data_IF_085122384858
#
_entry.id   IF_085122384858
#
_cell.length_a   1.000
_cell.length_b   1.000
_cell.length_c   1.000
_cell.angle_alpha   90.00
_cell.angle_beta   90.00
_cell.angle_gamma   90.00
#
_symmetry.space_group_name_H-M   'P 1'
#
loop_
_entity.id
_entity.type
_entity.pdbx_description
1 polymer ?
#
# COMPACT_ATOMS: atom_id res chain seq x y z
N UNK A 1 -9.43 24.90 27.26
CA UNK A 1 -8.85 25.78 26.27
C UNK A 1 -9.02 24.55 25.29
N UNK A 2 -9.52 25.08 23.43
CA UNK A 2 -9.77 24.49 22.53
C UNK A 2 -8.42 23.46 22.27
N UNK A 3 -8.56 22.05 21.88
CA UNK A 3 -7.75 21.57 21.48
C UNK A 3 -7.56 20.62 20.35
N UNK A 4 -6.57 20.27 19.19
CA UNK A 4 -6.67 19.15 18.26
C UNK A 4 -5.92 18.02 18.60
N UNK A 5 -6.09 16.56 19.16
CA UNK A 5 -5.35 15.91 19.34
C UNK A 5 -4.38 15.27 17.88
N UNK A 6 -3.18 14.97 17.67
CA UNK A 6 -2.51 13.99 16.86
C UNK A 6 -1.68 12.71 17.38
N UNK A 7 -2.20 11.80 16.81
CA UNK A 7 -1.23 10.64 16.82
C UNK A 7 -0.23 10.49 16.05
N UNK A 8 1.23 9.97 16.42
CA UNK A 8 2.51 10.45 15.54
C UNK A 8 3.33 8.75 16.02
N UNK A 9 3.31 8.15 14.64
CA UNK A 9 3.95 7.00 14.56
C UNK A 9 4.86 7.20 13.65
N UNK A 10 5.76 6.43 13.88
CA UNK A 10 7.44 5.79 13.30
C UNK A 10 7.96 4.68 13.22
N UNK A 11 8.39 4.46 12.29
CA UNK A 11 9.19 3.16 12.13
C UNK A 11 10.44 3.84 11.53
N UNK A 12 11.94 3.66 11.82
CA UNK A 12 13.52 3.94 11.86
C UNK A 12 14.33 2.88 11.84
N UNK A 13 14.76 2.40 10.36
CA UNK A 13 15.65 1.49 10.41
C UNK A 13 17.31 1.83 9.60
N UNK A 14 17.43 3.11 9.97
CA UNK A 14 18.56 3.70 9.09
C UNK A 14 19.35 4.36 10.46
N UNK A 15 21.03 3.65 10.46
CA UNK A 15 21.91 4.42 11.36
C UNK A 15 21.77 6.11 11.36
N UNK A 16 21.47 6.56 12.81
CA UNK A 16 21.18 8.32 13.01
C UNK A 16 20.49 8.89 12.50
N UNK A 17 19.54 8.44 12.25
CA UNK A 17 18.44 8.81 11.73
C UNK A 17 17.67 8.98 13.19
N UNK A 18 16.64 10.33 12.50
CA UNK A 18 15.38 10.21 13.87
C UNK A 18 14.38 10.93 13.14
N UNK A 19 13.37 10.99 13.95
CA UNK A 19 11.91 11.99 13.42
C UNK A 19 12.26 13.12 14.11
N UNK A 20 11.71 13.89 14.63
CA UNK A 20 10.89 14.98 15.40
C UNK A 20 9.65 15.23 14.64
N UNK A 21 8.60 15.37 15.59
CA UNK A 21 7.42 15.68 15.82
C UNK A 21 6.93 16.95 16.39
N UNK A 22 6.26 17.72 15.86
CA UNK A 22 6.56 19.62 16.48
C UNK A 22 4.99 20.26 16.10
N UNK A 23 4.05 20.03 17.36
CA UNK A 23 3.14 21.26 17.78
C UNK A 23 3.49 22.75 18.87
N UNK A 24 3.13 23.25 18.34
CA UNK A 24 2.93 24.87 19.11
C UNK A 24 3.17 24.29 20.89
N UNK A 25 4.52 24.90 21.50
CA UNK A 25 4.19 24.09 23.15
C UNK A 25 5.56 22.88 23.12
N UNK A 26 5.47 22.25 21.92
CA UNK A 26 6.26 21.08 22.27
C UNK A 26 6.82 20.36 21.12
N UNK A 27 7.44 19.12 21.99
CA UNK A 27 7.83 18.39 20.88
C UNK A 27 8.24 16.89 21.25
N UNK A 28 8.54 15.85 20.01
CA UNK A 28 9.06 14.85 20.76
C UNK A 28 9.97 14.11 19.45
N UNK A 29 11.51 13.41 19.82
CA UNK A 29 12.06 13.06 18.66
C UNK A 29 11.91 11.68 18.91
N UNK A 30 11.98 10.86 17.59
CA UNK A 30 11.69 9.61 17.84
C UNK A 30 12.97 8.76 16.91
N UNK A 31 13.12 7.36 17.40
CA UNK A 31 14.32 7.23 16.98
C UNK A 31 14.05 5.32 16.82
N UNK A 32 15.13 4.71 16.55
CA UNK A 32 14.29 3.17 16.37
C UNK A 32 14.26 2.45 17.37
N UNK A 33 14.63 2.79 18.61
CA UNK A 33 14.20 2.24 19.53
C UNK A 33 12.81 2.52 20.02
N UNK A 34 12.17 3.80 18.90
CA UNK A 34 10.42 3.99 19.24
C UNK A 34 9.63 2.85 18.79
N UNK A 35 9.66 2.22 17.55
CA UNK A 35 8.90 1.72 16.84
C UNK A 35 7.89 0.55 16.79
N UNK A 36 7.25 0.66 16.28
CA UNK A 36 6.19 0.43 16.56
C UNK A 36 5.41 1.21 18.02
N UNK A 37 5.65 2.07 18.26
CA UNK A 37 4.60 3.24 19.45
C UNK A 37 4.24 3.83 18.77
N UNK A 38 3.28 4.42 19.90
CA UNK A 38 2.49 5.99 19.27
C UNK A 38 3.36 7.10 20.41
N UNK A 39 2.86 8.18 19.97
CA UNK A 39 2.58 9.46 20.80
C UNK A 39 1.28 10.13 20.40
N UNK A 40 1.09 10.75 21.72
CA UNK A 40 -0.01 11.76 21.55
C UNK A 40 0.30 13.21 21.63
N UNK A 41 0.19 14.42 20.84
CA UNK A 41 0.81 15.38 20.41
C UNK A 41 -0.83 16.52 20.22
N UNK A 42 -0.80 17.64 20.76
CA UNK A 42 -1.86 18.46 20.92
C UNK A 42 -1.43 19.87 20.50
N UNK A 43 -2.53 20.54 19.76
CA UNK A 43 -2.40 21.43 19.05
C UNK A 43 -2.96 22.07 20.01
N UNK A 44 -2.77 22.78 21.07
CA UNK A 44 -3.52 23.46 22.04
C UNK A 44 -3.95 25.05 21.90
N UNK A 45 -4.94 25.96 21.63
CA UNK A 45 -4.99 27.50 21.52
C UNK A 45 -4.11 28.34 22.74
N UNK A 46 -3.71 27.77 23.89
CA UNK A 46 -2.96 28.48 24.82
C UNK A 46 -1.22 28.72 24.25
N UNK A 47 -0.88 27.55 23.60
CA UNK A 47 0.68 27.54 22.82
C UNK A 47 0.44 28.46 21.53
N UNK A 48 -0.30 28.87 20.95
CA UNK A 48 -0.42 29.08 19.79
C UNK A 48 -0.79 31.52 20.28
N UNK A 49 0.51 31.85 19.46
CA UNK A 49 0.53 32.95 19.65
C UNK A 49 -0.24 34.20 18.97
N UNK A 50 -1.26 34.96 19.61
CA UNK A 50 -1.97 36.09 19.72
C UNK A 50 -3.46 35.72 20.38
N UNK A 51 -4.18 36.19 20.79
CA UNK A 51 -5.41 36.52 21.89
C UNK A 51 -6.51 36.22 20.74
N UNK A 52 -6.48 35.74 19.53
CA UNK A 52 -7.90 35.45 18.65
C UNK A 52 -6.97 34.55 17.86
N UNK A 53 -6.27 34.22 17.36
CA UNK A 53 -5.31 32.82 16.63
C UNK A 53 -5.34 31.67 17.22
N UNK A 54 -6.41 30.54 16.23
CA UNK A 54 -6.22 29.42 16.82
C UNK A 54 -5.83 28.41 16.14
N UNK A 55 -5.01 28.60 15.07
CA UNK A 55 -4.29 27.94 14.18
C UNK A 55 -2.74 27.63 14.36
N UNK A 56 -2.82 26.42 14.60
CA UNK A 56 -0.94 26.10 15.18
C UNK A 56 -0.55 25.02 14.14
N UNK A 57 0.97 24.64 14.13
CA UNK A 57 1.24 24.27 13.06
C UNK A 57 1.83 22.55 13.41
N UNK A 58 1.48 21.63 13.18
CA UNK A 58 2.11 20.58 13.25
C UNK A 58 3.29 20.25 12.29
N UNK A 59 3.95 20.02 12.81
CA UNK A 59 5.47 19.59 11.60
C UNK A 59 6.03 17.88 12.27
N UNK A 60 6.58 17.34 11.02
CA UNK A 60 7.80 16.45 11.27
C UNK A 60 8.97 16.90 10.08
N UNK A 61 9.75 16.11 11.30
CA UNK A 61 11.21 16.25 10.74
C UNK A 61 12.14 15.07 10.58
N UNK A 62 12.42 14.83 9.50
CA UNK A 62 13.50 13.99 9.28
C UNK A 62 14.81 14.31 9.22
N UNK A 63 15.75 14.02 10.53
CA UNK A 63 17.14 14.03 10.57
C UNK A 63 17.66 13.38 10.58
N UNK A 64 18.91 13.45 10.16
CA UNK A 64 20.47 12.46 9.93
C UNK A 64 21.37 13.11 10.84
N UNK A 65 21.40 12.92 12.00
CA UNK A 65 22.09 13.87 13.02
C UNK A 65 21.86 14.81 13.19
N UNK A 66 22.64 15.82 12.92
CA UNK A 66 21.82 17.04 13.07
C UNK A 66 21.40 17.99 11.46
N UNK A 67 21.57 16.97 10.83
CA UNK A 67 20.84 17.50 9.01
C UNK A 67 19.69 17.02 9.03
N UNK A 68 18.41 18.25 8.43
CA UNK A 68 17.26 17.91 8.08
C UNK A 68 17.55 17.46 6.72
N UNK A 69 17.28 16.09 6.65
CA UNK A 69 16.50 15.35 5.41
C UNK A 69 15.50 15.98 4.52
N UNK A 70 14.46 16.14 5.73
CA UNK A 70 12.85 16.25 4.99
C UNK A 70 12.08 16.82 5.89
N UNK A 71 11.26 18.22 5.67
CA UNK A 71 10.03 18.28 6.59
C UNK A 71 8.92 18.57 5.67
N UNK A 72 7.77 18.37 6.66
CA UNK A 72 6.23 18.35 6.37
C UNK A 72 5.68 18.93 7.51
N UNK A 73 4.91 19.92 6.94
CA UNK A 73 3.47 20.07 8.00
C UNK A 73 2.28 20.57 7.56
N UNK A 74 1.24 20.65 9.00
CA UNK A 74 -0.32 20.65 8.31
C UNK A 74 -0.56 22.16 9.77
N UNK A 75 -1.28 22.84 9.27
CA UNK A 75 -1.43 23.92 9.72
C UNK A 75 -2.80 23.56 10.67
N UNK A 76 -3.45 23.61 11.79
CA UNK A 76 -4.59 22.84 11.97
C UNK A 76 -5.14 24.59 12.61
N UNK A 77 -6.64 24.21 12.90
CA UNK A 77 -7.10 25.36 13.84
C UNK A 77 -7.66 24.46 14.82
N UNK A 78 -7.07 24.64 15.87
CA UNK A 78 -7.22 23.85 17.37
C UNK A 78 -8.53 24.09 17.91
N UNK A 79 -9.44 24.80 17.08
CA UNK A 79 -10.89 24.86 17.98
C UNK A 79 -11.75 23.92 16.94
N UNK A 80 -11.62 23.65 15.26
CA UNK A 80 -12.41 23.10 14.52
C UNK A 80 -11.91 21.98 14.02
N UNK A 81 -10.44 22.07 14.65
CA UNK A 81 -10.13 20.64 13.60
C UNK A 81 -9.79 21.07 12.13
N UNK A 82 -10.35 21.90 11.60
CA UNK A 82 -9.90 22.27 10.62
C UNK A 82 -8.29 22.06 9.70
N UNK A 83 -7.99 21.75 8.66
CA UNK A 83 -6.59 22.29 8.24
C UNK A 83 -6.60 23.24 7.37
N UNK A 84 -6.04 24.65 7.61
CA UNK A 84 -5.96 25.66 7.07
C UNK A 84 -4.80 25.58 5.81
N UNK A 85 -3.64 25.05 6.05
CA UNK A 85 -2.48 25.06 5.11
C UNK A 85 -1.71 24.08 5.67
N UNK A 86 -0.62 24.02 4.67
CA UNK A 86 -0.10 22.92 4.50
C UNK A 86 1.37 21.90 3.17
N UNK A 87 1.61 20.77 3.11
CA UNK A 87 2.41 20.41 2.43
C UNK A 87 1.74 18.87 2.42
N UNK A 88 0.67 18.39 3.30
CA UNK A 88 0.37 17.68 3.58
C UNK A 88 -1.89 18.14 3.61
N UNK A 89 -1.99 18.27 2.94
CA UNK A 89 -3.33 18.93 2.00
C UNK A 89 -3.96 17.75 1.41
N UNK A 90 -3.24 17.00 1.01
CA UNK A 90 -4.05 15.83 -0.01
C UNK A 90 -2.89 14.21 -0.05
N UNK A 91 -3.50 13.28 -0.07
CA UNK A 91 -3.04 12.25 -0.06
C UNK A 91 -2.04 12.16 -1.36
N UNK A 92 -2.47 13.05 -2.78
CA UNK A 92 -1.18 12.81 -3.73
C UNK A 92 0.20 13.81 -3.32
N UNK A 93 0.20 15.00 -2.26
CA UNK A 93 1.28 15.72 -1.52
C UNK A 93 1.81 14.61 -1.04
N UNK A 94 1.37 13.76 -0.46
CA UNK A 94 2.42 12.30 0.31
C UNK A 94 3.19 11.30 0.01
N UNK A 95 3.94 11.49 -1.18
CA UNK A 95 4.57 10.59 -1.63
C UNK A 95 5.90 10.40 -1.58
N UNK A 96 6.55 9.54 -1.46
CA UNK A 96 7.55 8.42 -0.57
C UNK A 96 8.92 9.39 -1.15
N UNK A 97 9.83 10.26 -0.32
CA UNK A 97 10.85 10.93 -0.37
C UNK A 97 12.17 9.78 -0.86
N UNK A 98 12.75 9.80 -1.80
CA UNK A 98 14.08 8.81 -2.12
C UNK A 98 15.09 9.82 -1.98
N UNK A 99 16.08 9.51 -1.32
CA UNK A 99 17.40 10.04 -1.12
C UNK A 99 18.38 8.95 -1.67
N UNK A 100 19.53 9.01 -1.83
CA UNK A 100 20.82 8.19 -2.14
C UNK A 100 20.66 6.98 -1.22
N UNK A 101 20.45 7.60 0.29
CA UNK A 101 20.79 6.29 1.18
C UNK A 101 19.52 6.35 1.80
N UNK A 102 18.46 6.94 2.03
CA UNK A 102 17.16 6.99 2.86
C UNK A 102 16.07 6.64 2.02
N UNK A 103 15.04 6.14 2.30
CA UNK A 103 13.71 5.83 1.62
C UNK A 103 12.80 6.48 2.85
N UNK A 104 12.18 7.69 2.70
CA UNK A 104 11.04 8.11 3.47
C UNK A 104 9.65 8.17 3.24
N UNK A 105 9.06 7.17 3.63
CA UNK A 105 7.61 7.37 3.68
C UNK A 105 7.01 8.20 4.60
N UNK A 106 5.44 8.73 4.48
CA UNK A 106 4.84 9.36 5.61
C UNK A 106 3.59 9.32 5.14
N UNK A 107 2.41 9.58 5.94
CA UNK A 107 1.43 9.71 5.48
C UNK A 107 0.98 10.49 6.45
N UNK A 108 -0.62 11.18 6.19
CA UNK A 108 -1.10 12.37 7.32
C UNK A 108 -2.68 12.00 7.14
N UNK A 109 -3.92 12.27 8.00
CA UNK A 109 -4.93 11.21 8.23
C UNK A 109 -5.51 12.91 9.19
N UNK A 110 -6.60 13.23 8.50
CA UNK A 110 -7.31 14.82 9.14
C UNK A 110 -8.71 13.94 9.71
N UNK A 111 -8.94 13.82 11.01
CA UNK A 111 -9.82 13.26 11.84
C UNK A 111 -10.80 14.28 11.96
N UNK A 112 -11.88 13.77 11.87
CA UNK A 112 -13.27 14.27 12.13
C UNK A 112 -13.36 14.37 13.91
N UNK A 113 -14.67 14.19 13.97
CA UNK A 113 -15.07 14.06 15.31
C UNK A 113 -15.19 12.69 16.03
N UNK A 114 -15.01 12.06 14.99
CA UNK A 114 -14.62 10.28 15.66
C UNK A 114 -16.43 10.08 15.45
N UNK A 115 -16.53 9.89 14.47
CA UNK A 115 -18.14 9.15 14.19
C UNK A 115 -17.90 7.93 13.53
N UNK A 116 -18.63 7.14 14.08
CA UNK A 116 -18.77 5.45 13.45
C UNK A 116 -17.37 4.90 14.18
N UNK A 117 -17.10 5.10 14.65
CA UNK A 117 -15.78 4.60 15.50
C UNK A 117 -14.55 4.98 14.89
N UNK A 118 -14.37 5.76 14.06
CA UNK A 118 -13.02 6.33 13.23
C UNK A 118 -12.57 7.58 14.50
N UNK A 119 -11.34 7.92 14.64
CA UNK A 119 -10.49 8.42 15.54
C UNK A 119 -11.17 9.40 15.45
N UNK A 120 -11.22 10.36 16.92
CA UNK A 120 -11.41 11.64 16.55
C UNK A 120 -9.82 12.60 16.34
N UNK A 121 -8.71 11.95 16.68
CA UNK A 121 -7.46 12.54 16.43
C UNK A 121 -6.61 12.62 15.15
N UNK A 122 -6.26 13.43 14.56
CA UNK A 122 -5.31 13.74 13.37
C UNK A 122 -3.81 12.12 13.86
N UNK A 123 -4.04 11.75 12.48
CA UNK A 123 -2.64 10.76 12.44
C UNK A 123 -1.42 11.11 11.66
N UNK A 124 -0.23 10.65 12.20
CA UNK A 124 0.31 10.86 10.81
C UNK A 124 1.83 10.05 11.49
N UNK A 125 1.99 9.39 10.38
CA UNK A 125 3.11 8.00 10.50
C UNK A 125 4.30 8.51 9.69
N UNK A 126 5.45 8.27 9.79
CA UNK A 126 6.78 8.69 9.16
C UNK A 126 7.66 7.22 9.14
N UNK A 127 7.93 6.61 8.42
CA UNK A 127 9.09 5.43 7.99
C UNK A 127 10.88 6.12 7.45
N UNK A 128 11.45 5.80 7.78
CA UNK A 128 12.74 5.74 7.52
C UNK A 128 13.87 4.53 7.48
N UNK A 129 13.99 4.45 6.00
CA UNK A 129 14.79 3.08 5.62
C UNK A 129 15.73 2.86 5.06
N UNK A 130 17.21 2.23 4.78
CA UNK A 130 17.77 2.07 3.73
C UNK A 130 17.71 1.62 2.47
N UNK A 131 17.95 2.45 1.45
CA UNK A 131 16.97 2.47 0.29
C UNK A 131 17.98 1.20 -0.70
N UNK A 132 19.18 1.38 -0.42
CA UNK A 132 19.82 0.43 -0.87
C UNK A 132 19.65 -0.88 -0.47
N UNK A 133 19.84 -0.96 0.92
CA UNK A 133 19.38 -2.78 1.07
C UNK A 133 17.68 -3.06 1.06
N UNK A 134 16.73 -1.65 0.75
CA UNK A 134 15.27 -2.61 0.73
C UNK A 134 15.53 -2.87 -1.01
N UNK A 135 16.06 -2.32 -2.27
CA UNK A 135 16.44 -2.21 -3.34
C UNK A 135 17.19 -3.55 -3.86
N UNK A 136 17.70 -4.11 -2.79
CA UNK A 136 18.44 -5.32 -3.22
C UNK A 136 18.08 -6.50 -2.04
N UNK A 137 17.34 -6.25 -1.10
CA UNK A 137 16.76 -7.21 0.09
C UNK A 137 17.12 -8.84 -0.33
N UNK A 138 16.80 -9.36 -1.10
CA UNK A 138 16.57 -10.74 -1.56
C UNK A 138 17.66 -10.75 -2.27
N UNK A 139 19.17 -10.02 -2.49
CA UNK A 139 20.36 -10.35 -3.02
C UNK A 139 21.16 -10.12 -1.26
N UNK A 140 20.48 -9.26 -0.36
CA UNK A 140 21.19 -9.52 0.71
C UNK A 140 21.21 -10.73 1.53
N UNK A 141 20.10 -10.96 1.53
CA UNK A 141 19.56 -12.19 2.55
C UNK A 141 19.69 -13.77 1.86
N UNK A 142 19.73 -14.03 0.52
CA UNK A 142 19.91 -14.77 0.04
C UNK A 142 21.29 -14.34 -1.32
N UNK A 143 22.41 -14.40 -0.92
CA UNK A 143 23.49 -13.79 -1.85
C UNK A 143 23.89 -15.00 -2.83
N UNK A 144 24.22 -14.37 -3.97
CA UNK A 144 24.66 -15.03 -5.37
C UNK A 144 26.01 -16.08 -4.44
N UNK A 145 26.14 -17.32 -5.00
CA UNK A 145 27.51 -18.13 -4.62
C UNK A 145 27.21 -18.98 -3.05
N UNK A 146 26.00 -18.08 -2.29
CA UNK A 146 26.02 -18.82 -0.92
C UNK A 146 25.08 -20.13 -0.67
N UNK A 147 24.88 -20.56 0.30
CA UNK A 147 24.36 -22.18 0.52
C UNK A 147 22.31 -21.87 0.73
N UNK A 148 22.43 -20.70 0.78
CA UNK A 148 20.75 -20.10 1.19
C UNK A 148 20.15 -19.75 -0.41
N UNK A 149 21.02 -20.04 -1.58
CA UNK A 149 20.33 -19.85 -2.88
C UNK A 149 20.00 -21.10 -3.59
N UNK A 150 20.47 -22.55 -2.70
CA UNK A 150 20.32 -23.47 -3.28
C UNK A 150 18.80 -24.07 -2.84
N UNK A 151 18.54 -23.29 -1.59
CA UNK A 151 16.93 -23.41 -1.07
C UNK A 151 16.49 -22.85 -2.28
N UNK A 152 14.92 -23.71 -2.58
CA UNK A 152 13.53 -23.26 -3.59
C UNK A 152 13.19 -22.37 -2.99
N UNK A 153 12.65 -21.28 -4.06
CA UNK A 153 12.06 -20.00 -4.21
C UNK A 153 10.82 -19.79 -3.30
N UNK A 154 10.03 -20.93 -3.27
CA UNK A 154 8.94 -21.01 -1.86
C UNK A 154 9.29 -20.77 -0.37
N UNK A 155 10.62 -20.93 -0.29
CA UNK A 155 11.18 -20.11 0.74
C UNK A 155 10.76 -19.17 1.49
N UNK A 156 10.77 -17.70 0.54
CA UNK A 156 10.76 -16.90 0.19
C UNK A 156 9.61 -15.76 0.91
N UNK A 157 9.50 -15.31 1.87
CA UNK A 157 8.31 -14.16 2.09
C UNK A 157 8.39 -12.90 1.46
N UNK A 158 7.49 -12.87 0.70
CA UNK A 158 7.50 -11.20 -0.36
C UNK A 158 6.58 -10.10 0.42
N UNK A 159 7.21 -8.67 0.52
CA UNK A 159 6.29 -7.38 0.71
C UNK A 159 5.09 -7.24 -0.46
N UNK A 160 4.06 -7.43 -0.30
CA UNK A 160 2.76 -6.97 -1.46
C UNK A 160 2.56 -5.69 -1.02
N UNK A 161 2.20 -4.77 -1.81
CA UNK A 161 1.10 -3.94 -1.77
C UNK A 161 -0.23 -4.32 -2.28
N UNK A 162 -0.89 -4.29 -1.30
CA UNK A 162 -2.57 -3.99 -1.77
C UNK A 162 -3.12 -3.52 -3.05
N UNK A 163 -3.82 -4.63 -3.84
CA UNK A 163 -4.62 -4.05 -5.18
C UNK A 163 -2.88 -2.37 -5.33
N UNK A 164 -1.79 -2.76 -5.83
CA UNK A 164 -0.79 -2.48 -6.15
C UNK A 164 -1.20 -1.44 -6.79
N UNK A 165 -1.26 -2.02 -7.84
CA UNK A 165 -1.56 -0.79 -8.74
C UNK A 165 -2.71 0.23 -9.22
N UNK A 166 -3.59 0.33 -8.09
CA UNK A 166 -4.29 1.52 -7.45
C UNK A 166 -3.80 2.21 -7.03
N UNK A 167 -2.76 3.10 -7.52
CA UNK A 167 -1.66 3.96 -7.05
C UNK A 167 -1.80 5.66 -7.19
N UNK A 168 -2.91 5.87 -7.03
CA UNK A 168 -3.30 7.37 -7.35
C UNK A 168 -4.41 7.42 -8.56
N UNK A 169 -4.81 8.36 -8.46
CA UNK A 169 -6.09 8.98 -8.98
C UNK A 169 -5.73 9.12 -10.45
N UNK A 170 -4.52 9.63 -10.87
CA UNK A 170 -4.21 10.06 -12.56
C UNK A 170 -4.17 9.09 -13.23
N UNK A 171 -4.16 7.49 -11.95
CA UNK A 171 -4.13 6.50 -12.88
C UNK A 171 -5.76 6.22 -13.38
N UNK A 172 -6.45 5.95 -12.45
CA UNK A 172 -8.07 5.65 -12.48
C UNK A 172 -8.77 6.55 -13.21
N UNK A 173 -8.79 8.24 -12.93
CA UNK A 173 -9.72 9.18 -13.89
C UNK A 173 -8.79 10.25 -13.89
N UNK A 174 -7.86 10.39 -15.46
CA UNK A 174 -8.05 12.09 -15.92
C UNK A 174 -8.98 13.13 -15.41
N UNK A 175 -8.73 13.90 -15.29
CA UNK A 175 -9.89 14.98 -15.11
C UNK A 175 -10.79 15.29 -16.29
N UNK A 176 -10.00 14.88 -17.25
CA UNK A 176 -10.94 14.57 -19.00
C UNK A 176 -11.76 13.53 -19.08
N UNK A 177 -12.16 12.82 -18.46
CA UNK A 177 -12.57 11.53 -18.53
C UNK A 177 -13.79 11.61 -17.55
N UNK A 178 -13.63 12.47 -16.21
CA UNK A 178 -14.67 12.99 -15.30
C UNK A 178 -15.43 13.87 -15.76
N UNK A 179 -15.27 14.96 -16.72
CA UNK A 179 -15.78 16.40 -16.48
C UNK A 179 -16.78 16.09 -17.73
N UNK A 180 -16.70 15.31 -18.86
CA UNK A 180 -17.80 15.30 -19.86
C UNK A 180 -18.69 14.08 -19.61
N UNK A 181 -18.34 12.90 -18.73
CA UNK A 181 -19.41 11.81 -18.20
C UNK A 181 -19.62 11.41 -17.19
N UNK A 182 -19.59 12.07 -16.20
CA UNK A 182 -20.16 12.12 -14.81
C UNK A 182 -21.55 11.72 -14.42
N UNK A 183 -22.59 11.77 -15.01
CA UNK A 183 -23.64 11.12 -15.24
C UNK A 183 -23.91 9.83 -15.68
N UNK A 184 -23.12 9.11 -16.58
CA UNK A 184 -23.23 7.64 -17.13
C UNK A 184 -22.04 7.21 -16.22
N UNK A 185 -20.76 8.04 -15.83
CA UNK A 185 -20.05 6.82 -14.46
C UNK A 185 -20.45 7.14 -13.35
N UNK A 186 -21.13 7.52 -12.90
CA UNK A 186 -22.01 7.52 -10.80
C UNK A 186 -23.11 6.39 -11.63
N UNK A 187 -23.95 6.66 -12.96
CA UNK A 187 -24.52 5.34 -12.81
C UNK A 187 -23.77 3.78 -12.95
N UNK A 188 -23.05 3.49 -13.71
CA UNK A 188 -22.12 2.26 -13.90
C UNK A 188 -21.49 2.09 -12.42
N UNK A 189 -20.69 3.33 -11.34
CA UNK A 189 -20.81 3.21 -10.63
C UNK A 189 -21.87 2.80 -9.08
N UNK A 190 -22.81 3.48 -9.47
CA UNK A 190 -23.59 2.89 -8.87
C UNK A 190 -24.51 1.47 -8.94
N UNK A 191 -24.73 0.92 -10.38
CA UNK A 191 -25.08 -0.20 -9.99
C UNK A 191 -24.11 -1.60 -9.95
N UNK A 192 -22.47 -1.33 -10.13
CA UNK A 192 -21.45 -2.26 -9.67
C UNK A 192 -21.19 -2.01 -7.80
N UNK A 193 -21.55 -0.97 -7.06
CA UNK A 193 -20.58 -0.28 -6.20
C UNK A 193 -22.00 0.22 -5.19
N UNK A 194 -22.43 -1.24 -3.98
CA UNK A 194 -23.94 -0.60 -3.18
C UNK A 194 -23.91 0.68 -2.72
N UNK A 195 -22.75 1.10 -1.76
CA UNK A 195 -22.64 2.09 -1.43
C UNK A 195 -22.71 3.64 -1.81
N UNK A 196 -21.87 3.39 -3.59
CA UNK A 196 -22.00 4.54 -4.31
C UNK A 196 -23.70 4.57 -5.07
N UNK A 197 -24.32 3.85 -5.15
CA UNK A 197 -25.80 3.26 -5.40
C UNK A 197 -27.09 3.90 -4.47
N UNK A 198 -26.26 3.52 -2.67
CA UNK A 198 -27.41 4.11 -1.83
C UNK A 198 -27.12 6.06 -1.69
N UNK A 199 -25.68 6.60 -2.15
CA UNK A 199 -25.37 7.56 -2.45
C UNK A 199 -26.29 8.37 -3.58
N UNK A 200 -26.38 7.80 -4.64
CA UNK A 200 -26.76 7.92 -5.71
C UNK A 200 -28.43 8.36 -5.35
N UNK A 201 -28.98 7.68 -4.68
CA UNK A 201 -30.58 7.70 -3.63
C UNK A 201 -30.63 8.67 -3.03
N UNK A 202 -29.62 8.76 -1.97
CA UNK A 202 -30.30 10.02 -0.66
C UNK A 202 -29.57 11.02 -0.89
N UNK A 203 -28.52 11.45 -1.80
CA UNK A 203 -27.67 12.66 -1.91
C UNK A 203 -28.10 13.28 -3.21
N UNK A 204 -28.23 14.58 -3.69
CA UNK A 204 -28.59 15.28 -4.69
C UNK A 204 -27.27 15.04 -6.14
N UNK A 205 -28.04 14.39 -7.48
CA UNK A 205 -26.44 14.11 -8.34
C UNK A 205 -25.51 15.46 -8.27
N UNK A 206 -26.15 16.43 -8.47
CA UNK A 206 -24.62 17.89 -8.28
C UNK A 206 -23.94 17.37 -7.37
N UNK A 207 -23.90 16.85 -5.94
CA UNK A 207 -23.81 16.30 -4.61
C UNK A 207 -22.46 15.60 -5.17
N UNK A 208 -22.95 14.25 -5.56
CA UNK A 208 -22.18 12.98 -5.80
C UNK A 208 -21.15 13.64 -7.18
N UNK A 209 -21.37 13.97 -7.98
CA UNK A 209 -20.69 14.60 -9.17
C UNK A 209 -19.64 14.86 -8.35
N UNK A 210 -19.52 16.50 -6.97
CA UNK A 210 -18.49 16.99 -6.61
C UNK A 210 -17.71 16.06 -5.45
N UNK A 211 -18.27 15.12 -4.99
CA UNK A 211 -17.57 14.35 -4.11
C UNK A 211 -17.03 13.00 -4.78
N UNK A 212 -17.42 12.14 -6.26
CA UNK A 212 -16.98 11.35 -7.05
C UNK A 212 -15.49 10.76 -7.12
N UNK A 213 -14.49 12.11 -7.17
CA UNK A 213 -13.22 12.25 -6.48
C UNK A 213 -12.89 11.85 -5.73
N UNK A 214 -13.67 12.22 -4.54
CA UNK A 214 -13.17 11.25 -3.11
C UNK A 214 -14.06 10.32 -3.12
N UNK A 215 -14.90 9.54 -3.67
CA UNK A 215 -15.63 8.47 -3.47
C UNK A 215 -14.76 7.25 -4.10
N UNK A 216 -13.71 7.73 -5.30
CA UNK A 216 -12.93 7.16 -5.86
C UNK A 216 -11.83 6.53 -5.08
N UNK A 217 -11.36 7.83 -4.27
CA UNK A 217 -9.72 8.16 -3.60
C UNK A 217 -10.38 6.98 -2.24
N UNK A 218 -11.66 7.08 -1.33
CA UNK A 218 -11.88 6.29 -0.65
C UNK A 218 -12.34 5.10 -0.70
N UNK A 219 -12.31 4.63 -1.83
CA UNK A 219 -13.21 3.53 -2.32
C UNK A 219 -12.21 2.52 -2.68
N UNK A 220 -10.79 3.09 -3.64
CA UNK A 220 -10.03 2.46 -4.41
C UNK A 220 -9.05 2.84 -4.03
N UNK A 221 -8.26 3.67 -3.82
CA UNK A 221 -6.90 3.85 -3.70
C UNK A 221 -6.38 3.35 -2.58
N UNK A 222 -5.62 2.33 -2.56
CA UNK A 222 -4.82 1.44 -1.89
C UNK A 222 -3.42 1.53 -1.65
N UNK A 223 -2.79 2.76 -2.95
CA UNK A 223 -1.26 3.04 -3.06
C UNK A 223 -1.29 4.41 -3.66
N UNK A 224 -0.23 5.02 -2.37
CA UNK A 224 0.03 6.69 -2.93
C UNK A 224 1.19 6.70 -3.99
N UNK A 225 2.20 5.62 -3.78
CA UNK A 225 3.43 5.74 -4.88
C UNK A 225 3.18 4.83 -6.21
N UNK A 226 3.82 5.37 -6.93
CA UNK A 226 3.46 4.22 -8.47
C UNK A 226 4.76 3.00 -8.18
N UNK A 227 4.98 2.05 -9.00
CA UNK A 227 4.93 0.68 -9.28
C UNK A 227 6.79 0.47 -8.89
N UNK A 228 7.67 1.80 -9.86
CA UNK A 228 8.97 2.12 -9.48
C UNK A 228 9.17 2.38 -7.98
N UNK A 229 8.55 3.06 -6.93
CA UNK A 229 8.67 3.40 -5.96
C UNK A 229 8.37 2.39 -4.81
N UNK A 230 7.29 1.72 -4.90
CA UNK A 230 7.07 0.30 -4.31
C UNK A 230 8.20 -0.87 -4.98
N UNK A 231 8.40 -0.83 -5.92
CA UNK A 231 10.20 -1.44 -5.89
C UNK A 231 11.02 -1.07 -5.36
N UNK A 232 11.29 0.09 -5.52
CA UNK A 232 12.47 0.40 -4.27
C UNK A 232 12.33 0.32 -2.89
N UNK A 233 10.99 0.42 -2.54
CA UNK A 233 10.59 0.22 -0.88
C UNK A 233 10.77 -1.44 -0.56
N UNK A 234 10.86 -1.88 -1.76
CA UNK A 234 11.23 -3.48 -1.50
C UNK A 234 9.80 -4.12 -2.15
N UNK A 235 8.60 -4.03 -2.69
CA UNK A 235 7.79 -4.98 -2.79
C UNK A 235 8.41 -5.71 -4.09
N UNK A 236 8.00 -7.52 -3.89
CA UNK A 236 8.29 -8.32 -4.75
C UNK A 236 7.20 -9.43 -5.24
N UNK A 237 6.44 -9.01 -4.54
CA UNK A 237 5.00 -9.60 -5.13
C UNK A 237 3.66 -8.56 -5.14
N UNK A 238 2.89 -8.95 -6.67
CA UNK A 238 1.79 -8.17 -6.56
C UNK A 238 0.55 -9.01 -7.14
N UNK A 239 -0.24 -8.49 -7.21
CA UNK A 239 -1.70 -9.07 -7.21
C UNK A 239 -1.97 -8.15 -8.31
N UNK A 240 -2.66 -8.73 -9.35
CA UNK A 240 -3.13 -7.90 -10.50
C UNK A 240 -4.53 -8.51 -11.38
N UNK A 241 -5.60 -7.55 -11.16
CA UNK A 241 -6.70 -7.94 -11.86
C UNK A 241 -6.70 -7.49 -13.29
N UNK A 242 -6.08 -8.11 -14.50
CA UNK A 242 -6.16 -7.51 -16.13
C UNK A 242 -7.35 -7.97 -16.32
N UNK A 243 -8.62 -6.44 -16.68
CA UNK A 243 -9.40 -6.68 -18.19
C UNK A 243 -9.16 -5.19 -18.65
N UNK A 244 -10.24 -5.96 -19.66
CA UNK A 244 -10.40 -4.75 -21.13
C UNK A 244 -11.11 -3.67 -19.87
N UNK A 245 -11.04 -1.93 -20.29
CA UNK A 245 -12.11 -1.33 -19.56
C UNK A 245 -13.53 -1.63 -19.81
N UNK A 246 -14.83 -1.16 -19.51
CA UNK A 246 -15.86 -0.74 -19.88
C UNK A 246 -15.81 0.20 -20.97
N UNK A 247 -16.72 0.19 -21.78
CA UNK A 247 -16.83 1.21 -22.78
C UNK A 247 -17.14 2.95 -22.50
N UNK A 248 -17.15 2.98 -21.36
CA UNK A 248 -17.52 3.87 -20.63
C UNK A 248 -16.28 5.06 -19.76
N UNK A 249 -15.21 3.98 -20.13
CA UNK A 249 -13.99 4.51 -19.56
C UNK A 249 -13.01 4.56 -20.72
N UNK A 250 -13.34 3.68 -21.58
CA UNK A 250 -13.01 4.06 -23.08
C UNK A 250 -12.70 5.53 -23.52
N UNK A 251 -11.58 5.95 -24.14
CA UNK A 251 -10.96 7.05 -25.00
C UNK A 251 -10.09 6.50 -25.92
N UNK A 252 -9.81 7.69 -26.72
CA UNK A 252 -8.36 7.47 -27.91
C UNK A 252 -7.51 7.04 -27.36
N UNK A 253 -7.06 7.50 -26.22
CA UNK A 253 -5.34 6.91 -25.77
C UNK A 253 -5.78 5.79 -24.59
N UNK A 254 -7.16 5.39 -24.41
CA UNK A 254 -7.47 3.83 -23.90
C UNK A 254 -7.80 3.29 -24.20
N UNK A 255 -7.71 2.53 -25.37
CA UNK A 255 -8.52 1.65 -26.11
C UNK A 255 -7.44 0.23 -26.32
N UNK A 256 -8.01 -0.77 -26.38
CA UNK A 256 -7.40 -1.91 -26.88
C UNK A 256 -6.44 -2.64 -25.65
N UNK A 257 -6.25 -2.40 -24.83
CA UNK A 257 -5.18 -2.73 -23.47
C UNK A 257 -5.78 -2.93 -22.29
N UNK A 258 -5.19 -4.34 -21.33
CA UNK A 258 -5.88 -4.54 -19.97
C UNK A 258 -5.29 -3.46 -19.30
N UNK A 259 -6.03 -3.27 -18.25
CA UNK A 259 -5.81 -2.24 -16.89
C UNK A 259 -6.17 -3.19 -15.49
N UNK A 260 -5.56 -2.77 -15.15
CA UNK A 260 -6.04 -2.80 -13.37
C UNK A 260 -7.45 -2.90 -12.86
N UNK A 261 -8.44 -3.70 -12.53
CA UNK A 261 -9.72 -3.78 -11.96
C UNK A 261 -9.77 -4.11 -10.36
N UNK A 262 -10.57 -2.62 -9.89
CA UNK A 262 -10.95 -2.56 -7.90
C UNK A 262 -12.08 -3.22 -8.90
N UNK A 263 -13.30 -3.77 -8.87
CA UNK A 263 -14.50 -3.98 -9.11
C UNK A 263 -14.32 -3.14 -10.63
N UNK A 264 -15.09 -2.27 -10.90
CA UNK A 264 -15.18 -1.56 -12.04
C UNK A 264 -14.35 -0.36 -12.59
N UNK A 265 -13.22 0.31 -11.19
CA UNK A 265 -13.00 0.94 -11.24
C UNK A 265 -11.69 0.74 -11.74
N UNK A 266 -10.93 1.74 -13.10
CA UNK A 266 -9.76 0.88 -13.60
C UNK A 266 -8.46 1.73 -12.90
N UNK A 267 -7.21 0.89 -12.51
CA UNK A 267 -5.56 1.17 -12.16
C UNK A 267 -5.13 1.19 -13.06
N UNK A 268 -3.55 1.13 -13.08
CA UNK A 268 -2.47 0.98 -13.67
C UNK A 268 -2.90 0.53 -14.94
N UNK A 269 -2.28 0.48 -16.23
CA UNK A 269 -2.43 -0.42 -17.11
C UNK A 269 -1.67 -1.40 -17.35
N UNK A 270 -1.92 -2.54 -17.46
CA UNK A 270 -0.65 -3.95 -17.53
C UNK A 270 0.25 -3.92 -18.34
N UNK A 271 0.38 -3.64 -19.18
CA UNK A 271 1.76 -3.10 -20.00
C UNK A 271 2.70 -2.59 -19.30
N UNK A 272 2.66 -1.11 -18.65
CA UNK A 272 3.39 0.11 -18.05
C UNK A 272 3.67 -0.35 -16.49
N UNK A 273 2.80 -1.56 -15.84
CA UNK A 273 3.03 -2.29 -14.65
C UNK A 273 4.37 -3.16 -15.00
N UNK A 274 3.94 -3.92 -15.79
CA UNK A 274 5.36 -4.85 -16.32
C UNK A 274 6.41 -4.25 -16.65
N UNK A 275 6.65 -3.12 -17.24
CA UNK A 275 7.27 -2.71 -17.81
C UNK A 275 8.28 -1.69 -16.34
N UNK A 276 7.68 -1.07 -15.85
CA UNK A 276 8.73 -0.87 -14.21
C UNK A 276 9.00 -1.96 -13.83
N UNK A 277 8.60 -2.97 -13.82
CA UNK A 277 9.23 -4.41 -13.45
C UNK A 277 10.42 -4.69 -13.87
N UNK A 278 10.27 -4.68 -15.50
CA UNK A 278 11.07 -5.40 -16.16
C UNK A 278 12.73 -4.04 -16.08
N UNK A 279 12.55 -2.89 -16.20
CA UNK A 279 13.25 -2.34 -15.74
C UNK A 279 13.91 -2.27 -14.52
N UNK A 280 13.93 -2.34 -13.26
CA UNK A 280 13.70 -2.89 -12.20
C UNK A 280 14.50 -4.18 -12.43
N UNK A 281 13.86 -5.42 -12.32
CA UNK A 281 14.40 -6.42 -12.07
C UNK A 281 16.31 -5.88 -13.60
N UNK A 282 15.90 -5.81 -14.54
CA UNK A 282 17.38 -5.24 -15.64
C UNK A 282 18.25 -4.87 -14.82
N UNK A 283 18.24 -4.04 -13.41
CA UNK A 283 18.80 -2.77 -12.94
C UNK A 283 19.12 -3.92 -12.00
N UNK A 284 18.70 -4.98 -11.21
CA UNK A 284 18.81 -5.78 -10.46
C UNK A 284 18.74 -7.57 -10.56
N UNK A 285 19.71 -7.45 -10.74
CA UNK A 285 19.91 -9.11 -11.63
C UNK A 285 19.48 -10.26 -10.88
N UNK A 286 19.88 -10.14 -9.41
CA UNK A 286 19.83 -11.06 -8.29
C UNK A 286 18.61 -11.43 -7.09
N UNK A 287 17.72 -9.98 -8.18
CA UNK A 287 16.04 -9.78 -7.25
C UNK A 287 14.96 -10.45 -7.95
N UNK A 288 13.90 -10.74 -7.40
CA UNK A 288 13.17 -11.53 -8.53
C UNK A 288 11.59 -11.01 -8.24
N UNK A 289 10.38 -10.82 -9.07
CA UNK A 289 9.44 -10.12 -8.90
C UNK A 289 8.39 -11.17 -9.22
N UNK A 290 7.57 -12.01 -8.39
CA UNK A 290 5.91 -12.56 -8.63
C UNK A 290 4.88 -11.53 -8.89
N UNK A 291 4.26 -11.21 -9.59
CA UNK A 291 2.72 -11.37 -10.65
C UNK A 291 1.88 -12.49 -10.32
N UNK A 292 0.91 -12.48 -9.74
CA UNK A 292 -0.45 -13.11 -9.58
C UNK A 292 -1.23 -12.69 -10.10
N UNK A 293 -1.83 -13.51 -11.39
CA UNK A 293 -3.28 -12.59 -11.71
C UNK A 293 -4.38 -13.27 -11.47
N UNK A 294 -4.73 -12.81 -11.32
CA UNK A 294 -6.14 -12.79 -10.52
C UNK A 294 -7.71 -12.41 -11.20
N UNK A 295 -8.70 -13.03 -11.24
CA UNK A 295 -9.94 -12.03 -11.52
C UNK A 295 -11.34 -12.31 -10.79
N UNK A 296 -11.36 -12.19 -9.82
CA UNK A 296 -11.90 -12.08 -8.14
C UNK A 296 -12.76 -10.72 -8.59
N UNK A 297 -13.56 -10.29 -8.44
CA UNK A 297 -14.39 -9.02 -8.10
C UNK A 297 -13.89 -7.97 -9.39
N UNK A 298 -13.70 -8.84 -10.61
CA UNK A 298 -14.50 -7.84 -12.06
C UNK A 298 -15.68 -7.85 -12.14
N UNK A 299 -16.03 -6.82 -12.62
CA UNK A 299 -17.59 -6.72 -12.93
C UNK A 299 -17.63 -7.89 -14.48
N UNK A 300 -18.82 -8.10 -14.70
CA UNK A 300 -18.46 -9.36 -15.72
C UNK A 300 -18.43 -9.14 -17.23
N UNK A 301 -18.98 -7.81 -17.21
CA UNK A 301 -19.18 -6.97 -18.41
C UNK A 301 -17.54 -6.33 -19.32
N UNK A 302 -16.81 -6.86 -17.89
CA UNK A 302 -15.07 -6.57 -18.09
C UNK A 302 -14.31 -7.85 -19.40
N UNK A 303 -14.35 -7.31 -19.98
CA UNK A 303 -13.63 -8.63 -20.95
C UNK A 303 -12.26 -8.96 -20.23
N UNK A 304 -12.18 -10.54 -20.13
CA UNK A 304 -10.60 -11.12 -19.27
C UNK A 304 -9.53 -10.86 -20.61
N UNK A 305 -8.84 -10.52 -20.43
CA UNK A 305 -7.30 -10.35 -21.44
C UNK A 305 -7.61 -12.61 -22.00
N UNK A 306 -6.73 -12.55 -23.34
CA UNK A 306 -7.01 -13.88 -23.42
C UNK A 306 -5.18 -14.48 -22.47
N UNK A 307 -4.66 -15.56 -23.10
CA UNK A 307 -3.57 -16.37 -22.45
C UNK A 307 -2.52 -15.49 -23.40
N UNK A 308 -2.67 -15.54 -24.67
CA UNK A 308 -2.05 -14.69 -25.81
C UNK A 308 -1.68 -13.60 -25.64
N UNK A 309 -2.69 -12.59 -24.99
CA UNK A 309 -2.49 -11.08 -24.84
C UNK A 309 -1.85 -11.42 -23.70
N UNK A 310 -1.88 -11.92 -22.64
CA UNK A 310 -0.95 -11.94 -21.35
C UNK A 310 0.61 -12.58 -21.66
N UNK A 311 0.55 -13.50 -21.90
CA UNK A 311 1.64 -13.76 -22.92
C UNK A 311 2.77 -12.88 -23.31
N UNK A 312 2.04 -12.20 -24.36
CA UNK A 312 2.94 -11.24 -25.50
C UNK A 312 3.14 -9.88 -24.46
N UNK A 313 2.38 -9.65 -23.36
CA UNK A 313 2.53 -8.25 -22.36
C UNK A 313 3.63 -9.09 -21.80
N UNK A 314 4.27 -9.72 -21.05
CA UNK A 314 5.19 -10.47 -20.59
C UNK A 314 6.50 -10.79 -21.62
N UNK A 315 6.35 -11.05 -22.70
CA UNK A 315 7.32 -11.06 -23.88
C UNK A 315 8.08 -10.07 -24.17
N UNK A 316 7.25 -8.79 -24.41
CA UNK A 316 7.19 -7.71 -24.87
C UNK A 316 8.13 -6.92 -23.30
N UNK A 317 7.19 -7.17 -22.45
CA UNK A 317 8.09 -6.15 -21.27
C UNK A 317 9.50 -6.57 -20.78
N UNK A 318 9.64 -8.08 -20.83
CA UNK A 318 11.25 -8.55 -20.55
C UNK A 318 11.77 -8.45 -21.94
N UNK A 319 11.79 -8.59 -23.20
CA UNK A 319 12.26 -7.40 -24.44
C UNK A 319 12.78 -6.56 -24.04
N UNK A 320 12.08 -5.46 -23.04
CA UNK A 320 13.04 -4.51 -22.55
C UNK A 320 14.21 -4.37 -22.00
N UNK A 321 14.68 -5.50 -21.38
CA UNK A 321 15.51 -5.47 -20.76
C UNK A 321 16.94 -5.95 -21.46
N UNK A 322 17.78 -5.20 -21.33
CA UNK A 322 19.35 -5.10 -22.00
C UNK A 322 20.17 -5.79 -21.74
N UNK A 323 20.19 -5.85 -20.10
CA UNK A 323 21.28 -6.14 -19.29
C UNK A 323 21.38 -7.22 -18.57
N UNK A 324 20.23 -7.87 -18.87
CA UNK A 324 20.32 -9.30 -17.55
C UNK A 324 19.62 -10.53 -18.02
N UNK A 325 19.45 -10.61 -19.17
CA UNK A 325 18.96 -11.38 -19.83
C UNK A 325 17.54 -12.42 -19.54
N UNK A 326 16.99 -11.30 -18.64
CA UNK A 326 15.72 -11.57 -17.77
C UNK A 326 14.56 -12.58 -19.21
N UNK A 327 14.25 -13.50 -18.13
CA UNK A 327 12.79 -14.16 -18.28
C UNK A 327 11.59 -14.28 -17.45
N UNK A 328 10.25 -14.78 -17.97
CA UNK A 328 9.56 -14.92 -17.07
C UNK A 328 9.40 -16.58 -17.09
N UNK A 329 9.05 -16.53 -15.79
CA UNK A 329 8.68 -18.29 -15.43
C UNK A 329 7.61 -18.28 -14.98
N UNK A 330 7.06 -19.22 -14.49
CA UNK A 330 5.60 -20.01 -14.04
C UNK A 330 5.86 -20.31 -12.70
N UNK A 331 4.68 -21.08 -12.31
CA UNK A 331 4.46 -21.45 -10.90
C UNK A 331 5.21 -23.15 -10.48
N UNK A 332 5.69 -23.00 -11.42
CA UNK A 332 7.11 -24.25 -11.17
C UNK A 332 7.90 -23.66 -11.01
N UNK A 333 8.68 -22.66 -10.83
CA UNK A 333 9.54 -21.45 -10.36
C UNK A 333 9.73 -21.64 -8.83
N UNK A 334 8.36 -21.77 -8.40
CA UNK A 334 8.69 -21.93 -6.64
C UNK A 334 9.45 -22.89 -6.04
N UNK A 335 9.30 -24.10 -7.19
CA UNK A 335 9.96 -25.29 -6.36
C UNK A 335 11.55 -25.51 -6.56
N UNK A 336 11.77 -25.14 -7.52
CA UNK A 336 13.42 -24.24 -7.95
C UNK A 336 14.24 -23.93 -7.27
N UNK A 337 15.80 -24.11 -7.08
CA UNK A 337 16.66 -23.46 -6.27
C UNK A 337 16.66 -21.90 -7.26
N UNK A 338 16.62 -20.97 -5.97
CA UNK A 338 17.23 -19.29 -6.02
C UNK A 338 18.29 -19.29 -7.42
N UNK A 339 19.32 -20.17 -6.77
CA UNK A 339 20.45 -20.12 -7.87
C UNK A 339 20.18 -20.54 -9.52
N UNK A 340 19.33 -21.55 -9.39
CA UNK A 340 19.00 -21.97 -11.21
C UNK A 340 18.00 -21.44 -11.46
N UNK A 341 16.88 -20.38 -10.82
CA UNK A 341 16.13 -19.36 -11.46
C UNK A 341 16.84 -18.05 -11.84
N UNK A 342 17.97 -17.56 -11.20
CA UNK A 342 19.01 -16.44 -11.39
C UNK A 342 19.80 -16.87 -12.73
N UNK A 343 20.38 -18.17 -12.91
CA UNK A 343 21.35 -18.75 -13.67
C UNK A 343 20.39 -18.38 -15.01
N UNK A 344 19.04 -18.72 -15.12
CA UNK A 344 18.31 -19.24 -16.33
C UNK A 344 17.55 -17.50 -16.93
N UNK A 345 18.02 -16.92 -15.92
CA UNK A 345 17.55 -15.26 -15.94
C UNK A 345 16.02 -15.27 -15.61
N UNK A 346 15.36 -16.35 -15.28
CA UNK A 346 13.62 -16.31 -14.73
C UNK A 346 13.40 -15.82 -13.61
N UNK A 347 13.44 -14.41 -13.38
CA UNK A 347 13.30 -13.66 -12.06
C UNK A 347 11.55 -12.73 -12.14
N UNK A 348 11.22 -12.79 -13.48
CA UNK A 348 9.35 -12.36 -13.84
C UNK A 348 8.87 -13.53 -13.48
N UNK A 349 8.11 -14.04 -12.18
CA UNK A 349 7.31 -15.24 -12.03
C UNK A 349 5.80 -14.80 -12.22
N UNK A 350 5.22 -15.20 -12.91
CA UNK A 350 3.57 -15.31 -13.59
C UNK A 350 3.25 -16.40 -12.83
N UNK A 351 2.45 -16.66 -11.75
CA UNK A 351 1.44 -17.22 -11.35
C UNK A 351 -0.06 -17.01 -11.47
N UNK A 352 -1.02 -17.26 -11.93
CA UNK A 352 -2.44 -17.80 -12.46
C UNK A 352 -3.51 -18.06 -11.22
N UNK A 353 -4.16 -17.43 -10.92
CA UNK A 353 -5.48 -17.81 -10.18
C UNK A 353 -4.71 -19.44 -9.25
N UNK A 354 -3.41 -18.90 -8.14
CA UNK A 354 -2.80 -19.84 -7.71
C UNK A 354 -4.24 -19.89 -6.32
N UNK A 355 -3.83 -21.51 -5.70
CA UNK A 355 -4.06 -21.76 -4.52
C UNK A 355 -4.00 -20.95 -3.49
N UNK A 356 -4.51 -20.08 -2.53
CA UNK A 356 -4.38 -19.28 -1.79
C UNK A 356 -4.92 -19.77 -0.07
N UNK A 357 -3.73 -19.87 0.90
CA UNK A 357 -4.41 -19.63 2.33
C UNK A 357 -4.32 -18.14 2.63
N UNK A 358 -5.45 -17.93 2.69
CA UNK A 358 -5.80 -15.92 2.94
C UNK A 358 -6.05 -16.14 4.40
N UNK A 359 -5.47 -14.92 5.52
CA UNK A 359 -5.80 -14.14 6.40
C UNK A 359 -7.24 -13.44 6.18
N UNK A 360 -7.52 -13.55 4.72
CA UNK A 360 -8.64 -12.40 4.60
C UNK A 360 -9.78 -13.20 4.87
N UNK A 361 -10.89 -12.56 5.87
CA UNK A 361 -12.53 -12.83 5.28
C UNK A 361 -12.99 -11.33 5.48
N UNK A 362 -14.51 -11.35 4.27
CA UNK A 362 -15.34 -10.27 4.53
C UNK A 362 -15.75 -9.96 5.93
N UNK A 363 -15.84 -10.37 6.63
CA UNK A 363 -16.23 -9.96 8.46
C UNK A 363 -15.29 -10.19 9.00
N UNK A 364 -14.01 -10.47 9.18
CA UNK A 364 -12.95 -10.18 9.78
C UNK A 364 -12.47 -8.85 9.25
N UNK A 365 -12.17 -8.27 8.17
CA UNK A 365 -11.55 -7.62 7.28
C UNK A 365 -12.50 -6.33 7.73
N UNK A 366 -13.79 -6.24 7.40
CA UNK A 366 -14.37 -4.85 7.43
C UNK A 366 -14.50 -4.38 8.64
N UNK A 367 -13.46 -3.81 8.80
CA UNK A 367 -12.74 -3.20 10.32
C UNK A 367 -11.70 -1.67 10.38
N UNK A 368 -12.10 -1.22 11.85
CA UNK A 368 -10.98 -0.05 11.88
C UNK A 368 -10.06 -0.30 12.98
N UNK A 369 -10.11 -1.51 13.39
CA UNK A 369 -9.03 -1.83 14.27
C UNK A 369 -8.26 -3.64 13.63
N UNK A 370 -7.28 -3.20 14.36
CA UNK A 370 -6.16 -4.63 14.42
C UNK A 370 -6.91 -5.88 14.90
N UNK A 371 -7.50 -6.05 15.74
CA UNK A 371 -7.80 -7.05 16.97
C UNK A 371 -8.80 -8.16 16.01
N UNK A 372 -9.50 -8.31 15.16
CA UNK A 372 -9.97 -9.07 14.32
C UNK A 372 -9.31 -9.71 13.22
N UNK A 373 -8.28 -8.76 12.71
CA UNK A 373 -7.03 -9.17 11.54
C UNK A 373 -5.69 -10.56 12.99
N UNK A 374 -5.65 -10.06 13.43
CA UNK A 374 -4.56 -10.22 14.31
C UNK A 374 -5.01 -12.15 14.54
N UNK A 375 -6.66 -11.71 14.73
CA UNK A 375 -7.55 -13.71 15.17
C UNK A 375 -7.41 -14.35 14.26
N UNK A 376 -7.40 -13.64 13.18
CA UNK A 376 -7.37 -14.40 11.65
C UNK A 376 -5.94 -15.08 11.73
N UNK A 377 -5.15 -14.26 11.95
CA UNK A 377 -3.08 -14.57 12.22
C UNK A 377 -2.93 -15.86 12.98
N UNK A 378 -3.91 -15.61 14.26
CA UNK A 378 -3.37 -16.88 14.98
C UNK A 378 -4.45 -17.94 15.05
N UNK A 379 -5.17 -17.54 14.25
CA UNK A 379 -5.68 -19.09 13.00
C UNK A 379 -5.05 -19.97 12.53
N UNK A 380 -4.33 -19.12 11.80
CA UNK A 380 -3.37 -20.12 10.82
C UNK A 380 -2.15 -20.73 11.18
N UNK A 381 -1.94 -21.72 10.29
CA UNK A 381 -1.18 -22.61 11.00
C UNK A 381 -0.54 -23.60 9.78
N UNK A 382 0.65 -24.69 9.54
CA UNK A 382 1.62 -25.17 9.02
C UNK A 382 0.31 -25.73 8.16
N UNK A 383 -0.13 -26.39 8.69
CA UNK A 383 -1.05 -27.49 7.77
C UNK A 383 -1.86 -26.67 6.33
N UNK A 384 -2.34 -25.73 6.81
CA UNK A 384 -3.26 -24.65 6.21
C UNK A 384 -2.08 -24.15 4.71
N UNK A 385 -0.88 -23.80 5.40
CA UNK A 385 0.11 -23.19 4.16
C UNK A 385 0.57 -24.87 3.53
N UNK A 386 0.94 -25.88 3.95
CA UNK A 386 1.07 -26.98 3.25
C UNK A 386 0.26 -26.86 1.75
N UNK A 387 -1.11 -27.00 2.03
CA UNK A 387 -2.23 -27.65 1.46
C UNK A 387 -2.61 -26.45 0.22
N UNK A 388 -1.65 -25.73 -0.35
CA UNK A 388 -2.05 -24.19 -0.82
C UNK A 388 -0.32 -23.94 -1.59
N UNK A 389 -0.45 -23.08 -2.27
CA UNK A 389 0.38 -22.41 -3.46
C UNK A 389 1.44 -21.41 -2.31
N UNK A 390 0.00 -20.65 -1.97
CA UNK A 390 0.70 -18.96 -1.42
C UNK A 390 0.28 -19.08 -0.39
N UNK A 391 0.76 -18.50 1.22
CA UNK A 391 0.09 -18.03 2.16
C UNK A 391 0.02 -16.15 2.26
N UNK A 392 -1.50 -15.69 2.29
CA UNK A 392 -1.42 -14.64 2.04
C UNK A 392 -1.63 -13.92 3.78
N UNK A 393 -1.19 -13.14 4.38
CA UNK A 393 -0.77 -12.34 5.37
C UNK A 393 -1.21 -10.92 5.43
N UNK A 394 -2.48 -10.48 5.52
CA UNK A 394 -3.08 -9.19 5.22
C UNK A 394 -2.95 -7.64 6.28
N UNK A 395 -2.47 -6.88 6.30
CA UNK A 395 -2.40 -6.63 7.01
C UNK A 395 -3.06 -5.41 7.48
N UNK A 396 -3.35 -4.79 5.85
CA UNK A 396 -4.87 -3.71 5.89
C UNK A 396 -6.39 -3.97 6.35
N UNK A 397 -6.47 -3.35 6.40
CA UNK A 397 -8.61 -3.52 6.85
C UNK A 397 -9.07 -3.24 5.16
N UNK A 398 -10.35 -3.63 5.26
CA UNK A 398 -11.29 -3.52 4.60
C UNK A 398 -12.07 -2.14 4.86
N UNK A 399 -11.65 -1.02 5.42
CA UNK A 399 -12.70 0.13 6.42
C UNK A 399 -13.97 0.10 5.48
N UNK A 400 -13.74 0.63 4.37
CA UNK A 400 -14.91 1.01 3.14
C UNK A 400 -15.96 0.15 2.96
N UNK A 401 -16.08 -1.08 3.45
CA UNK A 401 -16.62 -2.06 3.53
C UNK A 401 -17.48 -1.95 4.65
N UNK A 402 -17.25 -0.92 5.03
CA UNK A 402 -18.51 -0.69 6.88
C UNK A 402 -19.20 0.05 5.72
N UNK A 403 -20.20 0.60 5.65
CA UNK A 403 -21.05 1.60 5.07
C UNK A 403 -21.17 2.73 5.33
N UNK A 404 -21.38 2.84 6.79
CA UNK A 404 -21.42 3.84 7.65
C UNK A 404 -20.33 4.95 7.47
N UNK A 405 -18.98 4.45 7.94
CA UNK A 405 -17.53 4.55 7.59
C UNK A 405 -17.39 4.69 6.95
N UNK A 406 -17.88 4.29 5.41
CA UNK A 406 -17.42 5.27 4.14
C UNK A 406 -18.40 6.16 3.65
N UNK A 407 -19.61 6.28 3.73
CA UNK A 407 -20.27 7.20 3.53
C UNK A 407 -20.15 8.52 4.31
N UNK A 408 -19.93 8.01 5.78
CA UNK A 408 -19.12 9.22 6.64
C UNK A 408 -18.13 10.26 5.92
N UNK A 409 -16.99 8.91 5.81
CA UNK A 409 -15.35 9.48 4.71
C UNK A 409 -15.79 9.90 3.77
N UNK A 410 -16.73 9.52 2.97
CA UNK A 410 -17.11 10.28 1.39
C UNK A 410 -17.63 12.01 1.71
N UNK A 411 -18.74 12.10 2.55
CA UNK A 411 -19.55 13.23 3.17
C UNK A 411 -17.92 13.93 3.66
N UNK A 412 -17.63 13.64 4.88
CA UNK A 412 -16.62 14.76 4.93
C UNK A 412 -15.57 15.18 4.63
N UNK A 413 -15.44 13.89 3.37
CA UNK A 413 -13.90 14.08 2.50
C UNK A 413 -13.30 15.62 2.39
N UNK A 414 -12.04 15.80 2.78
CA UNK A 414 -11.44 16.66 2.54
C UNK A 414 -9.83 15.60 1.91
N UNK A 415 -9.16 16.56 1.06
CA UNK A 415 -8.18 15.75 0.31
C UNK A 415 -7.19 14.68 1.06
N UNK A 416 -7.02 14.99 2.51
CA UNK A 416 -6.46 13.93 3.25
C UNK A 416 -7.33 13.03 4.19
N UNK A 417 -8.64 12.53 4.39
CA UNK A 417 -9.20 11.70 4.54
C UNK A 417 -9.77 10.48 4.16
N UNK A 418 -8.80 9.41 4.02
CA UNK A 418 -10.06 8.62 3.65
C UNK A 418 -10.06 7.61 5.19
N UNK A 419 -11.39 6.59 5.12
CA UNK A 419 -11.36 5.17 5.82
C UNK A 419 -9.98 4.58 6.03
N UNK A 420 -9.75 4.03 4.58
CA UNK A 420 -8.04 3.32 3.98
C UNK A 420 -7.07 4.42 5.58
N UNK A 421 -6.73 5.09 4.87
CA UNK A 421 -5.54 5.92 5.43
C UNK A 421 -5.74 6.28 7.08
N UNK A 422 -7.10 6.35 7.95
CA UNK A 422 -7.14 6.17 9.01
C UNK A 422 -6.75 4.89 9.81
N UNK A 423 -6.80 4.04 9.04
CA UNK A 423 -6.83 2.75 10.10
C UNK A 423 -4.99 2.17 9.58
N UNK A 424 -3.77 3.10 8.64
CA UNK A 424 -3.18 2.40 8.39
C UNK A 424 -2.27 2.36 9.52
N UNK A 425 -1.76 3.41 10.23
CA UNK A 425 -1.08 3.81 11.07
C UNK A 425 -0.77 2.71 12.46
N UNK A 426 -2.21 2.53 12.73
CA UNK A 426 -2.67 1.65 14.26
C UNK A 426 -2.65 0.40 13.79
N UNK A 427 -3.01 -0.07 12.47
CA UNK A 427 -2.56 -1.44 11.42
C UNK A 427 -1.56 -1.40 12.14
N UNK A 428 -0.69 -0.84 11.34
CA UNK A 428 0.45 -1.33 10.92
C UNK A 428 1.28 -1.41 12.90
N UNK A 429 1.10 -0.59 13.77
CA UNK A 429 1.34 -0.70 14.87
C UNK A 429 1.12 -2.10 15.32
N UNK A 430 0.37 -2.63 14.96
CA UNK A 430 -0.27 -4.12 15.78
C UNK A 430 0.19 -5.18 15.22
N UNK A 431 -0.35 -5.09 13.66
CA UNK A 431 0.20 -6.66 12.99
C UNK A 431 1.50 -6.58 12.57
N UNK A 432 2.11 -5.96 12.23
CA UNK A 432 3.66 -5.77 11.95
C UNK A 432 4.42 -6.20 13.11
N UNK A 433 4.26 -5.86 14.18
CA UNK A 433 4.77 -6.64 15.37
C UNK A 433 4.41 -7.90 15.60
N UNK A 434 3.47 -8.35 15.55
CA UNK A 434 2.69 -9.57 15.59
C UNK A 434 3.37 -10.34 14.43
N UNK A 435 3.80 -10.20 13.70
CA UNK A 435 4.14 -10.73 12.09
C UNK A 435 5.58 -11.47 12.50
N UNK A 436 6.34 -10.61 13.31
CA UNK A 436 7.85 -10.41 12.95
C UNK A 436 7.88 -10.96 14.21
N UNK A 437 7.00 -10.82 15.51
CA UNK A 437 7.29 -12.04 16.48
C UNK A 437 6.49 -13.67 16.62
N UNK A 438 5.53 -13.52 16.19
CA UNK A 438 4.99 -15.16 15.84
C UNK A 438 4.65 -15.91 14.55
N UNK A 439 4.79 -15.36 13.44
CA UNK A 439 4.63 -15.90 12.36
C UNK A 439 5.17 -17.45 11.96
N UNK A 440 6.71 -16.79 12.08
CA UNK A 440 7.87 -18.37 12.09
C UNK A 440 7.46 -18.94 13.31
N UNK A 441 6.45 -18.97 14.40
CA UNK A 441 6.31 -20.34 15.42
C UNK A 441 5.19 -21.13 14.56
N UNK A 442 3.79 -20.37 13.95
CA UNK A 442 2.93 -21.01 13.26
C UNK A 442 2.85 -21.57 11.72
N UNK A 443 4.01 -20.54 10.73
CA UNK A 443 4.02 -20.95 9.53
C UNK A 443 5.29 -21.69 8.73
N UNK A 444 5.52 -22.63 9.22
CA UNK A 444 6.47 -23.49 9.11
C UNK A 444 6.93 -23.86 7.61
N UNK A 445 6.14 -24.09 6.89
CA UNK A 445 6.20 -24.79 5.68
C UNK A 445 6.78 -24.21 4.53
N UNK A 446 7.33 -24.73 3.52
CA UNK A 446 8.10 -24.52 2.26
C UNK A 446 7.18 -23.99 1.52
N UNK A 447 6.65 -22.34 1.35
CA UNK A 447 5.21 -22.22 0.40
C UNK A 447 5.86 -21.07 0.94
N UNK A 448 5.85 -20.22 -0.29
CA UNK A 448 5.66 -18.79 -0.82
C UNK A 448 5.08 -17.83 0.55
N UNK A 449 5.49 -17.19 1.58
CA UNK A 449 4.25 -16.25 2.27
C UNK A 449 4.65 -14.76 1.58
N UNK A 450 3.42 -13.94 1.70
CA UNK A 450 3.19 -12.96 1.45
C UNK A 450 2.18 -12.33 2.67
N UNK A 451 3.58 -11.29 2.77
CA UNK A 451 2.86 -10.06 3.74
C UNK A 451 2.18 -8.87 2.65
N UNK A 452 1.12 -8.68 2.78
CA UNK A 452 0.22 -7.53 1.90
C UNK A 452 0.16 -6.73 3.21
N UNK A 453 0.31 -5.54 2.56
CA UNK A 453 -0.38 -4.18 2.72
C UNK A 453 -0.92 -2.82 2.13
N UNK A 454 -1.84 -1.86 2.84
CA UNK A 454 -2.39 -0.91 2.38
C UNK A 454 -1.15 -0.08 2.38
N UNK A 455 -0.84 1.07 1.41
CA UNK A 455 0.16 2.33 1.54
C UNK A 455 1.69 1.47 1.73
N UNK A 456 1.85 0.29 0.96
CA UNK A 456 3.31 0.23 1.56
C UNK A 456 4.48 0.81 1.46
N UNK A 457 4.87 0.35 2.72
CA UNK A 457 6.16 1.05 3.38
C UNK A 457 7.26 0.29 3.71
N UNK A 458 8.25 0.89 4.37
CA UNK A 458 9.69 0.55 4.39
C UNK A 458 9.46 -0.66 5.62
N UNK A 459 8.37 -0.46 6.69
CA UNK A 459 8.14 -1.32 7.91
C UNK A 459 7.91 -2.34 7.37
N UNK A 460 6.90 -2.42 6.46
CA UNK A 460 6.51 -3.89 6.02
C UNK A 460 7.36 -4.52 5.20
N UNK A 461 8.45 -4.22 4.50
CA UNK A 461 9.20 -4.78 3.93
C UNK A 461 10.79 -5.00 4.96
N UNK A 462 11.11 -4.60 5.92
CA UNK A 462 11.66 -4.80 7.07
C UNK A 462 11.45 -6.28 8.29
N UNK A 463 10.11 -6.23 8.14
CA UNK A 463 9.58 -7.28 8.83
C UNK A 463 9.40 -8.59 8.15
N UNK A 464 9.47 -8.18 6.44
CA UNK A 464 9.30 -9.31 5.60
C UNK A 464 11.35 -9.37 5.43
N UNK A 465 11.84 -8.67 5.21
CA UNK A 465 12.92 -9.50 5.54
C UNK A 465 13.69 -10.13 6.96
N UNK A 466 12.98 -9.71 7.90
CA UNK A 466 13.42 -10.06 9.29
C UNK A 466 12.84 -11.77 8.81
N UNK A 467 11.92 -11.80 8.35
CA UNK A 467 10.98 -13.06 8.20
C UNK A 467 12.04 -13.95 7.03
N UNK A 468 12.51 -13.63 6.35
CA UNK A 468 12.88 -14.41 5.50
C UNK A 468 14.95 -14.58 6.20
N UNK A 469 15.10 -13.44 6.75
CA UNK A 469 16.56 -14.42 7.42
C UNK A 469 16.15 -15.60 8.12
N UNK A 470 14.60 -15.64 9.00
CA UNK A 470 14.89 -16.79 9.88
C UNK A 470 14.29 -18.19 8.82
N UNK A 471 13.55 -18.07 7.88
CA UNK A 471 13.19 -19.01 6.55
C UNK A 471 14.32 -20.04 6.01
N UNK A 472 15.80 -18.84 5.77
CA UNK A 472 16.25 -19.36 5.25
C UNK A 472 17.48 -19.84 5.74
N UNK A 473 17.58 -19.38 7.18
CA UNK A 473 18.34 -20.13 8.64
C UNK A 473 17.94 -21.80 8.57
N UNK A 474 16.94 -21.95 8.51
CA UNK A 474 16.03 -23.19 8.94
C UNK A 474 16.79 -24.12 7.83
N UNK A 475 17.14 -25.48 8.63
CA UNK A 475 17.52 -26.85 7.37
C UNK A 475 17.03 -26.87 5.55
#
# INVERSE_FOLDING_TARGET
>A
MPSKGIETYSFIKLPNYSVRFSVPGGNVVRTEQDNFTSTHLEVESKDISGLANFTGRFEFVVLNGESQVTTQYVDIDSFTGKLEGGTMLASEDQKTILTDDAIISYGFYGAGHGEFGLTNMNQCYVTAVSRTAHRTWMTNIVPPGGEAEQKPFSRFALASPHDGPMSGLATVFSEEVLKDKDEAIIAVLSEHIPAIGWLAEHVSHSMITKLLPNLIYGLAITQKDPISVLLETGARYFEFRPAHLLPIFENEHKKSRPYFQHACIPGVAFEDFLTDIAVFLDNNPAEHVVVHIRWDNIVADCRKPTTEELDHAFDVAISSATKSGLKWGKHECFKESVATLRADGRRLIRIIEADKYDSWTAQAYATIRADSIIKQFEGMNTAGQEATDVTILQCQATSQSIKEVLVHSVLTANRVNSCLTSTKADLDRHTLPWLRDNAMDRLKAERLLVVMNDFLEGATTEVVMDLNKQRFALP
#
